data_IF_801464902911
#
_entry.id   IF_801464902911
#
_cell.length_a   1.000
_cell.length_b   1.000
_cell.length_c   1.000
_cell.angle_alpha   90.00
_cell.angle_beta   90.00
_cell.angle_gamma   90.00
#
_symmetry.space_group_name_H-M   'P 1'
#
loop_
_entity.id
_entity.type
_entity.pdbx_description
1 polymer ?
#
# COMPACT_ATOMS: atom_id res chain seq x y z
N UNK A 1 -27.21 14.87 -4.08
CA UNK A 1 -26.92 14.35 -4.55
C UNK A 1 -26.74 13.06 -4.11
N UNK A 2 -27.43 12.12 -4.76
CA UNK A 2 -27.36 10.65 -4.72
C UNK A 2 -26.43 10.51 -5.59
N UNK A 3 -24.65 10.67 -4.95
CA UNK A 3 -23.96 10.13 -5.57
C UNK A 3 -24.19 8.64 -6.20
N UNK A 4 -23.92 8.28 -7.66
CA UNK A 4 -24.20 7.12 -8.44
C UNK A 4 -22.95 6.08 -8.01
N UNK A 5 -22.98 5.65 -6.66
CA UNK A 5 -21.84 4.82 -5.79
C UNK A 5 -21.63 3.62 -6.42
N UNK A 6 -22.51 2.97 -7.57
CA UNK A 6 -22.33 2.40 -8.50
C UNK A 6 -21.45 2.81 -9.51
N UNK A 7 -21.68 3.44 -10.30
CA UNK A 7 -21.53 4.47 -11.18
C UNK A 7 -19.56 4.51 -10.77
N UNK A 8 -19.31 4.62 -9.53
CA UNK A 8 -18.01 5.03 -9.27
C UNK A 8 -17.11 3.90 -8.81
N UNK A 9 -18.05 3.03 -8.11
CA UNK A 9 -17.79 1.58 -7.93
C UNK A 9 -17.20 0.46 -8.91
N UNK A 10 -17.96 0.35 -9.83
CA UNK A 10 -17.93 -0.40 -11.17
C UNK A 10 -16.67 0.13 -11.91
N UNK A 11 -16.12 1.60 -12.40
CA UNK A 11 -15.04 1.99 -12.83
C UNK A 11 -13.44 1.93 -11.93
N UNK A 12 -14.14 2.17 -10.54
CA UNK A 12 -12.91 1.19 -9.47
C UNK A 12 -12.48 -0.24 -9.63
N UNK A 13 -13.10 -0.88 -9.73
CA UNK A 13 -13.62 -2.63 -9.75
C UNK A 13 -12.55 -3.25 -10.90
N UNK A 14 -13.02 -2.02 -12.28
CA UNK A 14 -12.41 -2.62 -13.00
C UNK A 14 -10.97 -2.15 -13.34
N UNK A 15 -10.54 -0.64 -13.25
CA UNK A 15 -9.83 0.02 -13.14
C UNK A 15 -8.61 -0.74 -11.98
N UNK A 16 -9.13 -1.24 -11.26
CA UNK A 16 -7.95 -1.69 -10.42
C UNK A 16 -7.67 -3.18 -10.66
N UNK A 17 -8.67 -4.19 -11.47
CA UNK A 17 -8.17 -5.59 -11.90
C UNK A 17 -7.64 -5.05 -13.35
N UNK A 18 -7.46 -3.88 -13.85
CA UNK A 18 -6.32 -3.88 -15.27
C UNK A 18 -5.40 -3.66 -14.49
N UNK A 19 -5.65 -2.22 -13.19
CA UNK A 19 -3.94 -2.46 -13.04
C UNK A 19 -3.19 -3.80 -12.58
N UNK A 20 -3.88 -4.66 -12.00
CA UNK A 20 -3.58 -5.61 -10.93
C UNK A 20 -2.96 -6.63 -12.07
N UNK A 21 -3.70 -6.24 -13.22
CA UNK A 21 -3.29 -7.67 -14.37
C UNK A 21 -1.99 -6.79 -15.19
N UNK A 22 -2.12 -6.22 -15.14
CA UNK A 22 -0.70 -5.02 -16.02
C UNK A 22 0.64 -5.16 -15.04
N UNK A 23 0.71 -4.68 -13.70
CA UNK A 23 1.08 -5.13 -12.41
C UNK A 23 1.75 -6.55 -12.30
N UNK A 24 2.02 -7.17 -13.04
CA UNK A 24 2.67 -8.85 -13.22
C UNK A 24 3.72 -8.73 -12.34
N UNK A 25 3.96 -7.24 -11.47
CA UNK A 25 5.39 -7.69 -10.77
C UNK A 25 4.61 -8.02 -8.93
N UNK A 26 5.57 -9.12 -8.45
CA UNK A 26 5.61 -9.11 -7.31
C UNK A 26 5.56 -8.09 -6.12
N UNK A 27 5.03 -7.32 -5.36
CA UNK A 27 5.02 -6.14 -4.67
C UNK A 27 6.37 -6.95 -3.78
N UNK A 28 6.38 -7.74 -2.85
CA UNK A 28 7.76 -8.35 -2.46
C UNK A 28 9.03 -8.37 -3.03
N UNK A 29 9.10 -8.73 -4.28
CA UNK A 29 9.85 -8.59 -5.23
C UNK A 29 10.63 -7.59 -5.51
N UNK A 30 9.65 -6.24 -5.93
CA UNK A 30 9.63 -5.00 -6.48
C UNK A 30 10.31 -4.55 -5.27
N UNK A 31 9.88 -4.58 -4.36
CA UNK A 31 10.26 -4.11 -3.14
C UNK A 31 11.77 -4.23 -2.81
N UNK A 32 11.96 -5.36 -2.43
CA UNK A 32 12.99 -5.89 -2.09
C UNK A 32 14.32 -5.67 -3.33
N UNK A 33 14.02 -6.06 -4.50
CA UNK A 33 15.38 -5.63 -5.76
C UNK A 33 15.45 -4.23 -5.33
N UNK A 34 14.45 -2.81 -5.05
CA UNK A 34 15.16 -2.02 -5.20
C UNK A 34 16.16 -1.83 -3.55
N UNK A 35 16.49 -3.24 -2.51
CA UNK A 35 17.10 -2.78 -1.44
C UNK A 35 18.42 -3.69 -1.49
N UNK A 36 18.31 -4.95 -2.30
CA UNK A 36 19.08 -5.93 -2.38
C UNK A 36 19.39 -6.84 -3.94
N UNK A 37 20.21 -7.01 -4.43
CA UNK A 37 20.40 -8.11 -5.43
C UNK A 37 19.97 -9.19 -5.75
N UNK A 38 20.16 -9.75 -4.39
CA UNK A 38 20.03 -11.19 -4.47
C UNK A 38 18.61 -11.04 -4.00
N UNK A 39 17.88 -11.91 -5.57
CA UNK A 39 16.54 -12.63 -5.99
C UNK A 39 15.70 -13.68 -4.18
N UNK A 40 16.66 -14.03 -3.88
CA UNK A 40 16.14 -14.41 -2.50
C UNK A 40 15.92 -14.24 -1.48
N UNK A 41 17.13 -13.02 -1.21
CA UNK A 41 16.95 -12.02 0.03
C UNK A 41 15.99 -11.22 -0.35
N UNK A 42 16.03 -10.83 -1.46
CA UNK A 42 14.96 -9.53 -2.39
C UNK A 42 12.90 -9.78 -1.77
N UNK A 43 12.73 -11.15 -1.66
CA UNK A 43 11.34 -11.64 -1.24
C UNK A 43 11.40 -11.11 0.30
N UNK A 44 12.53 -11.65 1.07
CA UNK A 44 12.49 -11.00 2.41
C UNK A 44 12.34 -9.75 2.52
N UNK A 45 13.47 -9.25 1.82
CA UNK A 45 13.71 -7.52 1.89
C UNK A 45 11.99 -7.25 1.89
N UNK A 46 11.81 -7.40 0.68
CA UNK A 46 10.38 -6.68 0.31
C UNK A 46 9.17 -6.74 1.82
N UNK A 47 9.04 -8.18 1.84
CA UNK A 47 7.94 -8.25 2.91
C UNK A 47 8.44 -7.48 4.25
N UNK A 48 9.57 -7.41 4.51
CA UNK A 48 9.87 -6.82 5.71
C UNK A 48 9.66 -4.71 5.34
N UNK A 49 10.02 -4.49 4.48
CA UNK A 49 9.27 -3.26 3.87
C UNK A 49 7.79 -3.24 3.95
N UNK A 50 7.09 -4.08 3.54
CA UNK A 50 5.83 -4.12 3.66
C UNK A 50 4.94 -3.67 5.11
N UNK A 51 5.55 -4.83 5.61
CA UNK A 51 5.25 -5.00 7.18
C UNK A 51 5.68 -3.79 7.87
N UNK A 52 6.48 -2.92 7.66
CA UNK A 52 7.16 -2.00 8.24
C UNK A 52 6.67 -0.74 8.23
N UNK A 53 6.33 -0.59 6.99
CA UNK A 53 5.87 0.91 6.86
C UNK A 53 4.29 0.66 7.08
N UNK A 54 3.21 0.35 7.42
CA UNK A 54 2.24 0.57 8.02
C UNK A 54 2.06 0.38 9.42
N UNK A 55 3.49 -0.03 10.03
CA UNK A 55 3.96 0.18 12.24
C UNK A 55 4.19 1.75 11.85
N UNK A 56 4.79 1.69 11.25
CA UNK A 56 5.99 3.07 10.68
C UNK A 56 4.43 4.37 10.60
N UNK A 57 3.88 4.19 9.50
CA UNK A 57 2.65 4.90 9.41
C UNK A 57 1.99 5.46 10.74
N UNK A 58 1.28 4.24 11.39
CA UNK A 58 0.20 3.97 12.30
C UNK A 58 1.01 4.82 13.71
N UNK A 59 2.18 4.73 13.85
CA UNK A 59 3.14 4.98 14.99
C UNK A 59 3.06 6.80 14.76
N UNK A 60 3.58 7.28 13.17
CA UNK A 60 3.17 8.64 13.13
C UNK A 60 1.93 9.26 12.76
N UNK A 61 0.60 8.29 12.51
CA UNK A 61 -0.91 8.76 12.40
C UNK A 61 -1.13 9.23 14.37
N UNK A 62 -1.00 8.17 14.82
CA UNK A 62 -1.03 8.50 15.85
C UNK A 62 -0.22 9.43 16.58
N UNK A 63 0.88 9.71 16.47
CA UNK A 63 1.97 11.02 16.74
C UNK A 63 1.39 12.35 16.87
N UNK A 64 0.71 12.59 15.50
CA UNK A 64 0.28 13.84 14.87
C UNK A 64 -1.28 13.84 15.40
N UNK A 65 -1.87 13.01 15.56
CA UNK A 65 -3.14 12.90 16.08
C UNK A 65 -3.25 13.43 17.79
N UNK A 66 -2.44 12.95 18.48
CA UNK A 66 -2.19 13.41 19.64
C UNK A 66 -1.41 14.66 19.50
N UNK A 67 -0.84 15.05 18.76
CA UNK A 67 0.31 16.62 18.95
C UNK A 67 -0.70 17.69 18.72
N UNK A 68 -1.47 17.67 18.11
CA UNK A 68 -2.44 18.19 16.76
C UNK A 68 -4.10 18.21 17.55
N UNK A 69 -4.41 17.23 18.88
CA UNK A 69 -5.73 17.20 19.48
C UNK A 69 -6.71 16.99 18.50
N UNK A 70 -6.56 16.09 17.51
CA UNK A 70 -7.51 16.27 16.71
C UNK A 70 -8.11 14.09 17.55
N UNK A 71 -7.98 14.06 18.36
CA UNK A 71 -9.02 13.09 18.92
C UNK A 71 -9.98 13.90 19.65
N UNK A 72 -11.33 13.49 19.43
CA UNK A 72 -12.52 13.91 19.30
C UNK A 72 -13.80 12.63 20.37
#
# INVERSE_FOLDING_TARGET
MEFDVEAAILPGIIGGIIMARQMKMNLFLMLGTMMVKDAKMAYAAGAMMHIGMPVVFGLIHVALYEAFGLES
#
